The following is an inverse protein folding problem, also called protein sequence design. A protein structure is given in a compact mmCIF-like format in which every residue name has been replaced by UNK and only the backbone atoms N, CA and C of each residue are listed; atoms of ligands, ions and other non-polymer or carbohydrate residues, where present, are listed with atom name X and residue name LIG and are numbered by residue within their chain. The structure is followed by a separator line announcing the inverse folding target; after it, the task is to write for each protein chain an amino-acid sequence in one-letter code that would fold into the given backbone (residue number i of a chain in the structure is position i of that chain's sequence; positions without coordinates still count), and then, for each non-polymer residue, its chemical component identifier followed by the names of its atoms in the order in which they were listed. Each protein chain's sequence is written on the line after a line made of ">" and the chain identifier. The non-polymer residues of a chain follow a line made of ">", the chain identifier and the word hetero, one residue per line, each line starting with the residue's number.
data_IF_329173490562
#
_entry.id   IF_329173490562
#
_cell.length_a   1.000
_cell.length_b   1.000
_cell.length_c   1.000
_cell.angle_alpha   90.00
_cell.angle_beta   90.00
_cell.angle_gamma   90.00
#
_symmetry.space_group_name_H-M   'P 1'
#
loop_
_entity.id
_entity.type
_entity.pdbx_description
1 polymer ?
#
# COMPACT_ATOMS: atom_id res chain seq x y z
N UNK A 1 -43.10 17.63 -16.64
CA UNK A 1 -41.70 18.00 -17.21
C UNK A 1 -41.28 17.51 -18.26
N UNK A 2 -40.95 18.50 -19.00
CA UNK A 2 -40.39 18.43 -20.22
C UNK A 2 -38.90 18.90 -20.26
N UNK A 3 -37.79 17.48 -20.48
CA UNK A 3 -36.39 17.70 -20.49
C UNK A 3 -35.91 18.20 -21.71
N UNK A 4 -35.80 19.68 -21.94
CA UNK A 4 -34.91 20.65 -23.02
C UNK A 4 -34.03 20.61 -22.49
N UNK A 5 -33.17 19.08 -23.50
CA UNK A 5 -31.51 18.67 -23.45
C UNK A 5 -30.95 20.23 -24.14
N UNK A 6 -29.84 20.73 -23.72
CA UNK A 6 -29.05 21.70 -24.69
C UNK A 6 -28.83 20.95 -25.86
N UNK A 7 -28.93 21.56 -27.14
CA UNK A 7 -28.59 21.55 -28.62
C UNK A 7 -27.33 22.32 -28.94
N UNK A 8 -26.71 21.58 -29.63
CA UNK A 8 -25.37 22.24 -30.37
C UNK A 8 -25.76 22.77 -31.67
N UNK A 9 -26.04 23.84 -31.51
CA UNK A 9 -26.43 24.31 -33.40
C UNK A 9 -25.69 24.30 -34.35
N UNK A 10 -24.63 24.12 -34.20
CA UNK A 10 -23.33 23.56 -35.35
C UNK A 10 -23.27 21.86 -35.43
N UNK A 11 -23.79 22.09 -36.43
CA UNK A 11 -24.44 19.92 -37.21
C UNK A 11 -22.79 19.85 -37.20
N UNK A 12 -21.75 20.46 -37.97
CA UNK A 12 -20.39 19.81 -38.00
C UNK A 12 -19.68 19.65 -36.56
N UNK A 13 -19.74 20.40 -35.44
CA UNK A 13 -19.38 20.39 -34.25
C UNK A 13 -20.55 19.42 -33.29
N UNK A 14 -21.61 19.32 -33.52
CA UNK A 14 -22.64 18.66 -33.00
C UNK A 14 -22.32 16.71 -33.34
N UNK A 15 -22.39 16.57 -34.91
CA UNK A 15 -21.48 15.36 -35.51
C UNK A 15 -20.19 15.16 -34.37
N UNK A 16 -19.50 15.79 -34.51
CA UNK A 16 -18.08 15.60 -34.20
C UNK A 16 -17.98 15.02 -32.50
N UNK A 17 -18.85 16.12 -31.65
CA UNK A 17 -19.48 15.77 -30.42
C UNK A 17 -19.84 14.15 -30.30
N UNK A 18 -20.71 13.97 -30.87
CA UNK A 18 -21.66 13.00 -30.81
C UNK A 18 -20.72 11.52 -31.39
N UNK A 19 -19.77 12.00 -32.17
CA UNK A 19 -18.59 10.34 -32.64
C UNK A 19 -17.62 10.33 -31.32
N UNK A 20 -16.94 11.40 -31.04
CA UNK A 20 -16.41 11.48 -29.86
C UNK A 20 -16.77 10.49 -28.65
N UNK A 21 -18.05 10.75 -28.25
CA UNK A 21 -19.42 10.58 -27.23
C UNK A 21 -19.53 8.86 -27.25
N UNK A 22 -19.45 8.77 -28.26
CA UNK A 22 -20.01 7.31 -29.08
C UNK A 22 -18.81 6.47 -28.74
N UNK A 23 -17.40 7.14 -28.76
CA UNK A 23 -15.87 6.45 -28.73
C UNK A 23 -15.77 6.05 -27.51
N UNK A 24 -15.85 7.05 -26.24
CA UNK A 24 -15.87 7.33 -25.33
C UNK A 24 -16.73 6.30 -24.42
N UNK A 25 -18.06 6.14 -24.83
CA UNK A 25 -19.30 5.52 -23.86
C UNK A 25 -18.63 3.74 -24.16
N UNK A 26 -18.23 3.45 -25.89
CA UNK A 26 -17.88 2.62 -26.24
C UNK A 26 -16.49 1.74 -25.12
N UNK A 27 -15.58 2.82 -25.21
CA UNK A 27 -14.57 2.60 -23.95
C UNK A 27 -15.21 1.88 -22.28
N UNK A 28 -16.12 2.77 -21.86
CA UNK A 28 -16.75 2.15 -20.45
C UNK A 28 -17.33 1.17 -20.50
N UNK A 29 -18.32 0.79 -21.70
CA UNK A 29 -18.85 -0.82 -22.31
C UNK A 29 -18.06 -1.43 -22.11
N UNK A 30 -16.84 -1.42 -22.08
CA UNK A 30 -16.00 -2.79 -22.47
C UNK A 30 -15.58 -3.34 -20.40
N UNK A 31 -15.72 -4.81 -20.24
CA UNK A 31 -15.25 -4.98 -19.02
C UNK A 31 -13.80 -4.99 -18.77
N UNK A 32 -13.84 -3.87 -18.11
CA UNK A 32 -11.84 -3.67 -17.91
C UNK A 32 -11.75 -4.53 -16.41
N UNK A 33 -11.56 -5.90 -17.09
CA UNK A 33 -10.95 -7.32 -16.35
C UNK A 33 -9.61 -7.20 -17.12
N UNK A 34 -8.79 -6.13 -16.19
CA UNK A 34 -7.46 -6.50 -16.32
C UNK A 34 -7.26 -7.99 -16.15
N UNK A 35 -5.79 -8.58 -16.77
CA UNK A 35 -5.47 -9.63 -16.67
C UNK A 35 -4.81 -9.40 -15.34
N UNK A 36 -4.59 -11.43 -14.34
CA UNK A 36 -4.40 -11.09 -13.10
C UNK A 36 -3.11 -10.82 -12.84
N UNK A 37 -1.89 -10.18 -13.64
CA UNK A 37 -1.14 -10.26 -14.12
C UNK A 37 -0.58 -8.88 -14.76
N UNK A 38 -1.25 -7.65 -14.58
CA UNK A 38 -1.41 -6.49 -15.25
C UNK A 38 -1.40 -5.76 -14.19
N UNK A 39 -0.65 -5.95 -12.88
CA UNK A 39 -0.49 -5.26 -11.83
C UNK A 39 0.72 -4.09 -11.93
N UNK A 40 0.60 -3.06 -12.58
CA UNK A 40 0.99 -1.88 -12.39
C UNK A 40 1.80 -1.41 -11.37
N UNK A 41 2.56 -0.85 -11.53
CA UNK A 41 3.57 -0.16 -10.29
C UNK A 41 2.51 0.61 -9.31
N UNK A 42 1.89 1.12 -9.69
CA UNK A 42 1.11 1.96 -8.27
C UNK A 42 -0.31 1.06 -7.64
N UNK A 43 -0.81 0.23 -8.88
CA UNK A 43 -1.64 -1.13 -8.57
C UNK A 43 -0.58 -2.13 -7.16
N UNK A 44 0.52 -2.46 -7.41
CA UNK A 44 1.62 -3.09 -6.84
C UNK A 44 1.71 -2.10 -5.58
N UNK A 45 1.91 -0.56 -5.39
CA UNK A 45 2.13 -0.06 -4.31
C UNK A 45 0.98 -0.40 -3.47
N UNK A 46 -0.18 0.12 -3.61
CA UNK A 46 -1.57 0.36 -3.50
C UNK A 46 -1.50 -0.85 -2.62
N UNK A 47 -1.21 -1.93 -3.63
CA UNK A 47 -1.88 -3.55 -2.56
C UNK A 47 -0.41 -3.53 -1.45
N UNK A 48 0.45 -2.99 -1.50
CA UNK A 48 1.38 -3.24 -0.10
C UNK A 48 1.33 -2.73 0.52
N UNK A 49 0.53 -1.17 0.55
CA UNK A 49 0.09 0.06 1.33
C UNK A 49 -1.22 -0.26 2.25
N UNK A 50 -2.06 -0.90 1.21
CA UNK A 50 -3.42 -1.53 1.73
C UNK A 50 -3.71 -2.42 2.97
N UNK A 51 -2.74 -3.22 2.77
CA UNK A 51 -3.07 -4.39 3.79
C UNK A 51 -1.88 -4.39 4.82
N UNK A 52 -1.01 -2.70 5.17
CA UNK A 52 -0.75 -2.24 6.27
C UNK A 52 -1.01 -2.46 7.54
N UNK A 53 -1.22 -2.98 8.38
CA UNK A 53 -1.32 -2.60 9.64
C UNK A 53 -0.31 -2.10 10.61
N UNK A 54 -0.63 -0.58 11.13
CA UNK A 54 0.14 -0.25 11.68
C UNK A 54 0.12 -0.75 13.30
N UNK A 55 1.53 -0.72 13.34
CA UNK A 55 2.13 -0.90 14.82
C UNK A 55 3.17 0.01 15.47
N UNK A 56 3.73 -0.36 16.77
CA UNK A 56 4.53 0.68 17.28
C UNK A 56 5.97 1.07 16.95
N UNK A 57 6.25 0.21 15.80
CA UNK A 57 7.39 0.01 15.18
C UNK A 57 7.93 -0.14 13.95
N UNK A 58 6.53 -0.31 13.28
CA UNK A 58 6.71 -0.07 11.73
C UNK A 58 5.05 -1.01 11.17
N UNK A 59 4.99 -1.66 10.30
CA UNK A 59 3.78 -2.08 9.83
C UNK A 59 3.60 -4.10 9.76
N UNK A 60 2.51 -3.85 9.77
CA UNK A 60 2.27 -5.71 9.29
C UNK A 60 1.46 -5.93 7.99
N UNK A 61 2.96 -6.34 7.66
CA UNK A 61 2.60 -7.14 6.23
C UNK A 61 2.00 -8.01 5.72
N UNK A 62 1.66 -9.04 6.82
CA UNK A 62 1.12 -10.32 6.60
C UNK A 62 -0.64 -10.01 5.80
N UNK A 63 -0.52 -10.94 4.57
CA UNK A 63 -1.73 -11.55 3.77
C UNK A 63 -3.10 -11.17 4.94
N UNK A 64 -4.14 -10.34 4.11
CA UNK A 64 -5.48 -10.74 4.95
C UNK A 64 -6.07 -12.37 4.64
N UNK A 65 -6.04 -12.77 3.91
CA UNK A 65 -6.33 -14.30 3.72
C UNK A 65 -5.54 -14.94 5.29
N UNK A 66 -4.59 -15.04 5.67
CA UNK A 66 -3.59 -15.29 7.02
C UNK A 66 -4.16 -14.72 8.59
N UNK A 67 -5.08 -15.63 9.15
CA UNK A 67 -4.51 -15.15 10.60
C UNK A 67 -3.62 -14.62 11.20
N UNK A 68 -3.74 -13.90 12.70
CA UNK A 68 -2.79 -13.76 13.62
C UNK A 68 -2.47 -15.04 14.84
N UNK A 69 -1.66 -15.73 14.85
CA UNK A 69 -1.49 -16.36 15.98
C UNK A 69 -1.04 -15.81 17.32
N UNK A 70 -0.25 -15.03 16.77
CA UNK A 70 0.10 -13.29 18.02
C UNK A 70 -0.34 -11.97 17.81
N UNK A 71 -1.05 -11.26 18.63
CA UNK A 71 -1.44 -9.97 18.36
C UNK A 71 -0.53 -8.93 19.00
N UNK A 72 0.97 -9.58 19.61
CA UNK A 72 1.61 -8.56 20.48
C UNK A 72 2.98 -8.87 20.40
N UNK A 73 3.63 -9.68 19.39
CA UNK A 73 5.01 -9.95 19.30
C UNK A 73 5.31 -9.71 17.74
N UNK A 74 5.12 -8.48 17.22
CA UNK A 74 5.42 -8.26 15.95
C UNK A 74 6.69 -8.02 15.74
N UNK A 75 7.51 -7.58 16.22
CA UNK A 75 8.75 -7.30 16.39
C UNK A 75 9.59 -8.99 16.06
N UNK A 76 9.53 -9.65 16.10
CA UNK A 76 10.10 -11.38 16.17
C UNK A 76 9.42 -11.88 14.72
N UNK A 77 8.17 -11.37 14.46
CA UNK A 77 7.51 -11.54 13.24
C UNK A 77 7.87 -11.72 12.00
N UNK A 78 7.66 -12.94 10.86
CA UNK A 78 8.24 -12.32 9.82
C UNK A 78 7.06 -12.04 8.74
N UNK A 79 5.76 -11.40 9.02
CA UNK A 79 5.57 -10.50 8.21
C UNK A 79 6.04 -9.09 9.29
N UNK A 80 6.76 -8.77 10.17
CA UNK A 80 6.81 -7.31 10.31
C UNK A 80 7.99 -6.95 9.32
N UNK A 81 7.21 -5.08 9.12
CA UNK A 81 8.21 -4.36 7.91
C UNK A 81 8.78 -3.15 8.83
N UNK A 82 9.77 -2.63 8.63
CA UNK A 82 9.48 -1.46 9.50
C UNK A 82 10.30 -0.65 7.96
N UNK A 83 10.92 0.79 8.53
CA UNK A 83 11.20 1.80 7.90
C UNK A 83 11.91 3.26 8.35
N UNK A 84 12.68 3.31 8.09
CA UNK A 84 13.85 4.73 8.08
C UNK A 84 13.28 5.44 9.50
N UNK A 85 12.05 5.99 8.93
CA UNK A 85 11.29 6.91 10.65
C UNK A 85 11.58 6.30 11.43
N UNK A 86 11.48 4.95 12.03
CA UNK A 86 11.61 4.41 13.25
C UNK A 86 12.73 4.22 13.79
N UNK A 87 13.48 4.34 13.18
CA UNK A 87 15.15 3.83 13.64
C UNK A 87 15.12 4.08 14.75
N UNK A 88 15.33 5.49 14.99
CA UNK A 88 15.45 6.59 16.50
C UNK A 88 15.09 5.93 17.48
N UNK A 89 13.64 5.09 17.41
CA UNK A 89 12.68 4.52 17.97
C UNK A 89 13.47 3.02 18.60
N UNK A 90 13.63 2.39 17.45
CA UNK A 90 14.02 1.68 17.52
C UNK A 90 15.47 1.14 18.13
N UNK A 91 16.65 2.10 18.13
CA UNK A 91 17.76 2.56 18.88
C UNK A 91 17.51 2.67 20.11
N UNK A 92 16.91 3.42 20.67
CA UNK A 92 16.01 4.26 22.31
C UNK A 92 15.52 2.65 22.48
N UNK A 93 14.94 1.66 21.86
CA UNK A 93 14.65 0.84 22.51
C UNK A 93 15.43 -0.41 22.59
N UNK A 94 16.50 -0.67 21.49
CA UNK A 94 17.87 -1.24 21.76
C UNK A 94 18.53 -0.85 22.78
N UNK A 95 18.71 0.07 23.28
CA UNK A 95 19.46 0.55 24.34
C UNK A 95 18.88 0.78 25.80
N UNK A 96 17.89 0.79 25.82
CA UNK A 96 16.66 0.78 27.20
C UNK A 96 16.94 -1.58 27.50
N UNK A 97 16.50 -1.90 26.23
CA UNK A 97 16.90 -3.75 26.80
C UNK A 97 18.83 -3.42 26.84
N UNK A 98 19.59 -3.16 26.50
CA UNK A 98 21.04 -3.23 26.86
C UNK A 98 21.08 -2.68 28.37
N UNK A 99 20.47 -2.04 28.71
CA UNK A 99 20.91 -0.94 30.01
C UNK A 99 20.06 -1.89 31.13
N UNK A 100 19.09 -2.82 30.22
CA UNK A 100 17.70 -3.07 31.33
C UNK A 100 19.07 -5.02 31.14
N UNK A 101 20.44 -5.18 30.66
CA UNK A 101 20.36 -6.83 30.70
C UNK A 101 19.12 -8.14 29.99
N UNK A 102 18.34 -6.77 29.08
CA UNK A 102 17.39 -7.64 28.50
C UNK A 102 17.92 -8.26 26.97
N UNK A 103 19.11 -9.60 27.25
CA UNK A 103 19.58 -10.12 26.10
C UNK A 103 18.70 -10.21 24.52
N UNK A 104 17.66 -10.98 25.16
CA UNK A 104 16.82 -11.61 24.30
C UNK A 104 16.41 -10.14 23.24
N UNK A 105 15.35 -9.35 24.00
CA UNK A 105 15.26 -7.93 23.13
C UNK A 105 16.27 -7.13 22.94
N UNK A 106 17.70 -7.16 23.02
CA UNK A 106 18.48 -6.43 22.61
C UNK A 106 18.32 -7.16 21.11
N UNK A 107 18.95 -8.49 21.01
CA UNK A 107 19.03 -9.07 19.68
C UNK A 107 17.88 -9.37 19.11
N UNK A 108 16.94 -9.19 18.79
CA UNK A 108 15.75 -8.71 18.00
C UNK A 108 15.85 -7.40 17.46
N UNK A 109 16.29 -6.44 18.50
CA UNK A 109 16.16 -4.83 17.34
C UNK A 109 17.38 -4.63 17.20
N UNK A 110 19.20 -5.38 17.57
CA UNK A 110 19.48 -5.53 16.58
C UNK A 110 19.16 -6.12 15.16
N UNK A 111 18.84 -7.26 14.97
CA UNK A 111 18.49 -8.24 13.95
C UNK A 111 17.32 -6.88 12.73
N UNK A 112 16.98 -5.82 13.77
CA UNK A 112 15.71 -4.78 13.09
C UNK A 112 16.23 -4.05 12.39
N UNK A 113 17.44 -3.44 13.19
CA UNK A 113 18.65 -2.60 12.41
C UNK A 113 19.68 -2.40 11.24
N UNK A 114 20.03 -3.84 11.50
CA UNK A 114 20.88 -4.41 10.27
C UNK A 114 20.24 -4.61 9.15
N UNK A 115 19.32 -5.72 9.66
CA UNK A 115 18.35 -5.51 8.17
C UNK A 115 17.88 -4.17 7.10
N UNK A 116 17.69 -2.86 8.25
CA UNK A 116 17.46 -1.73 7.68
C UNK A 116 18.16 -1.41 7.33
N UNK A 117 19.57 -1.21 7.20
CA UNK A 117 21.03 -0.91 7.31
C UNK A 117 21.43 -1.21 5.89
N UNK A 118 20.83 -2.31 5.65
CA UNK A 118 20.82 -3.38 4.44
C UNK A 118 19.74 -2.84 3.62
N UNK A 119 18.75 -2.37 3.75
CA UNK A 119 17.41 -1.90 2.31
C UNK A 119 17.74 -0.96 2.02
N UNK A 120 18.28 0.03 3.12
CA UNK A 120 18.69 1.72 3.00
C UNK A 120 19.79 1.77 2.28
N UNK A 121 20.80 0.88 2.15
CA UNK A 121 22.06 0.75 0.43
C UNK A 121 21.15 0.54 -0.50
#
# INVERSE_FOLDING_TARGET
>A
MTMVYARIADKTVAEEYFAVTEKVELLYGQPHQLAGDDEGREMRKLRNEMHRRMLGNGYCARPVEMDCHFESICESCSFFVTTLEFRPTLQRQRDDAANKGQLGRQKIFDGILDRLDTTAS
#
